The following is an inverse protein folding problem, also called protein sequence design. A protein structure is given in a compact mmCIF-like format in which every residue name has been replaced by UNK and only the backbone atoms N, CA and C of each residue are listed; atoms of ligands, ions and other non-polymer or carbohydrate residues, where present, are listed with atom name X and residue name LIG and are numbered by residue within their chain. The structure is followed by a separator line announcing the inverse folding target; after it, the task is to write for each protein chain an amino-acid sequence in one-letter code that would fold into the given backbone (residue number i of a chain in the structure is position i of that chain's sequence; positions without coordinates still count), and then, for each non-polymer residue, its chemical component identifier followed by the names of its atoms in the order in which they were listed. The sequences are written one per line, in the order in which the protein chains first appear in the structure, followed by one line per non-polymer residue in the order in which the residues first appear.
data_IF_001313535388
#
_entry.id   IF_001313535388
#
_cell.length_a   1.000
_cell.length_b   1.000
_cell.length_c   1.000
_cell.angle_alpha   90.00
_cell.angle_beta   90.00
_cell.angle_gamma   90.00
#
_symmetry.space_group_name_H-M   'P 1'
#
loop_
_entity.id
_entity.type
_entity.pdbx_description
1 polymer ?
#
# COMPACT_ATOMS: atom_id res chain seq x y z
N UNK A 1 -26.90 -5.11 -22.97
CA UNK A 1 -27.07 -3.62 -22.02
C UNK A 1 -25.93 -3.46 -20.93
N UNK A 2 -24.94 -2.54 -22.55
CA UNK A 2 -23.91 -1.62 -21.20
C UNK A 2 -24.25 -0.90 -19.98
N UNK A 3 -24.49 -1.30 -18.56
CA UNK A 3 -24.28 -0.27 -17.95
C UNK A 3 -23.45 0.54 -17.50
N UNK A 4 -23.78 2.26 -17.86
CA UNK A 4 -23.20 3.07 -17.54
C UNK A 4 -22.17 3.48 -16.59
N UNK A 5 -20.78 2.80 -16.70
CA UNK A 5 -20.36 3.17 -15.79
C UNK A 5 -19.52 4.20 -16.02
N UNK A 6 -19.09 4.88 -16.96
CA UNK A 6 -18.72 6.00 -16.77
C UNK A 6 -19.26 7.23 -17.00
N UNK A 7 -20.62 7.33 -16.36
CA UNK A 7 -21.07 8.83 -15.50
C UNK A 7 -20.98 9.07 -14.94
N UNK A 8 -20.54 8.43 -13.54
CA UNK A 8 -20.28 8.56 -12.00
C UNK A 8 -18.92 8.17 -11.86
N UNK A 9 -17.74 8.33 -12.28
CA UNK A 9 -16.33 8.28 -11.57
C UNK A 9 -16.51 9.63 -10.72
N UNK A 10 -16.41 9.31 -9.98
CA UNK A 10 -16.30 10.43 -8.70
C UNK A 10 -14.80 10.40 -8.49
N UNK A 11 -14.22 11.63 -8.88
CA UNK A 11 -12.64 11.93 -8.54
C UNK A 11 -12.19 12.45 -7.41
N UNK A 12 -11.51 12.25 -6.77
CA UNK A 12 -11.26 12.48 -5.29
C UNK A 12 -10.22 14.31 -5.89
N UNK A 13 -10.88 15.11 -5.24
CA UNK A 13 -10.27 16.60 -4.95
C UNK A 13 -8.92 17.10 -4.92
N UNK A 14 -7.74 15.84 -4.00
CA UNK A 14 -7.15 15.69 -3.45
C UNK A 14 -6.39 14.38 -3.15
N UNK A 15 -4.54 14.20 -2.93
CA UNK A 15 -3.97 12.82 -2.79
C UNK A 15 -4.85 12.53 -1.52
N UNK A 16 -5.12 13.42 -0.07
CA UNK A 16 -5.30 13.15 0.83
C UNK A 16 -6.28 13.10 0.94
N UNK A 17 -7.54 13.48 0.45
CA UNK A 17 -9.03 12.89 0.49
C UNK A 17 -8.79 11.17 -0.08
N UNK A 18 -7.86 10.88 -1.23
CA UNK A 18 -7.64 9.76 -1.49
C UNK A 18 -7.41 8.85 -0.67
N UNK A 19 -6.05 9.17 0.21
CA UNK A 19 -5.56 8.45 1.19
C UNK A 19 -6.66 8.02 2.12
N UNK A 20 -7.28 8.94 2.94
CA UNK A 20 -8.53 8.56 3.86
C UNK A 20 -9.11 7.93 3.67
N UNK A 21 -9.50 7.66 2.29
CA UNK A 21 -10.43 6.53 1.80
C UNK A 21 -9.72 5.29 1.45
N UNK A 22 -8.83 5.44 0.86
CA UNK A 22 -7.63 4.08 1.00
C UNK A 22 -7.19 3.25 2.29
N UNK A 23 -7.23 3.86 3.42
CA UNK A 23 -6.88 3.95 4.46
C UNK A 23 -7.99 2.80 4.70
N UNK A 24 -9.06 3.39 5.23
CA UNK A 24 -10.94 2.76 5.56
C UNK A 24 -10.74 0.99 4.34
N UNK A 25 -10.21 1.23 3.30
CA UNK A 25 -10.26 0.23 2.60
C UNK A 25 -9.55 -0.73 3.03
N UNK A 26 -8.02 -0.80 3.06
CA UNK A 26 -7.26 -1.34 3.83
C UNK A 26 -7.84 -1.94 4.72
N UNK A 27 -7.77 -1.39 6.01
CA UNK A 27 -8.29 -1.97 7.25
C UNK A 27 -9.60 -2.74 7.16
N UNK A 28 -10.49 -2.78 5.98
CA UNK A 28 -11.37 -3.43 5.78
C UNK A 28 -11.21 -4.93 5.01
N UNK A 29 -10.51 -4.74 4.21
CA UNK A 29 -9.53 -6.20 3.48
C UNK A 29 -8.95 -6.65 4.92
N UNK A 30 -7.88 -6.48 5.06
CA UNK A 30 -6.72 -7.04 6.32
C UNK A 30 -7.35 -7.02 7.09
N UNK A 31 -6.64 -8.61 7.68
CA UNK A 31 -6.60 -8.63 9.58
C UNK A 31 -6.23 -7.83 9.97
N UNK A 32 -6.35 -7.01 10.29
CA UNK A 32 -5.19 -5.97 11.47
C UNK A 32 -5.30 -6.12 12.56
N UNK A 33 -6.27 -7.34 13.46
CA UNK A 33 -6.34 -7.47 14.78
C UNK A 33 -5.72 -8.49 14.82
N UNK A 34 -5.02 -9.14 14.02
CA UNK A 34 -4.24 -10.93 13.98
C UNK A 34 -3.18 -11.23 12.99
N UNK A 35 -2.87 -10.36 12.00
CA UNK A 35 -2.28 -11.26 11.24
C UNK A 35 -1.67 -9.94 10.11
N UNK A 36 -2.19 -9.00 10.33
CA UNK A 36 -1.71 -7.35 9.50
C UNK A 36 -1.72 -6.21 10.06
N UNK A 37 -0.46 -5.58 9.71
CA UNK A 37 -0.66 -4.58 9.97
C UNK A 37 -0.26 -3.02 9.06
N UNK A 38 -0.94 -1.98 9.06
CA UNK A 38 -1.43 -1.11 7.99
C UNK A 38 -0.79 0.05 8.48
N UNK A 39 0.42 0.27 7.60
CA UNK A 39 1.44 1.73 8.14
C UNK A 39 1.41 2.56 7.41
N UNK A 40 1.18 3.88 7.64
CA UNK A 40 0.68 5.07 6.81
C UNK A 40 2.68 5.73 6.58
N UNK A 41 3.04 6.37 5.66
CA UNK A 41 4.20 7.26 5.36
C UNK A 41 5.19 6.65 6.05
N UNK A 42 5.55 4.90 5.82
CA UNK A 42 6.78 4.64 6.48
C UNK A 42 7.72 5.25 5.70
N UNK A 43 8.86 6.07 6.72
CA UNK A 43 9.96 6.05 6.00
C UNK A 43 11.45 4.92 6.07
N UNK A 44 11.51 4.87 4.65
CA UNK A 44 12.26 3.95 4.74
C UNK A 44 13.84 4.26 4.25
N UNK A 45 14.68 4.24 4.08
CA UNK A 45 15.81 4.54 3.18
C UNK A 45 16.05 4.50 1.84
N UNK A 46 14.75 4.39 1.72
CA UNK A 46 14.62 4.12 -0.29
C UNK A 46 13.21 5.14 -0.93
N UNK A 47 12.95 5.49 -0.33
CA UNK A 47 11.12 6.10 -0.45
C UNK A 47 10.14 6.17 1.10
N UNK A 48 9.37 6.47 0.79
CA UNK A 48 8.14 6.66 1.67
C UNK A 48 7.36 6.03 1.18
N UNK A 49 6.72 4.93 0.99
CA UNK A 49 5.61 4.56 0.76
C UNK A 49 4.12 5.03 1.17
N UNK A 50 2.56 5.54 0.74
CA UNK A 50 1.94 6.02 1.05
C UNK A 50 1.50 5.00 2.27
N UNK A 51 1.65 4.04 1.84
CA UNK A 51 0.84 2.55 2.58
C UNK A 51 1.72 1.50 2.46
N UNK A 52 2.14 0.95 3.72
CA UNK A 52 2.36 -0.47 3.75
C UNK A 52 1.88 -1.59 4.47
N UNK A 53 1.08 -2.46 3.95
CA UNK A 53 0.46 -3.43 4.55
C UNK A 53 1.95 -4.83 4.68
N UNK A 54 2.05 -4.60 6.42
CA UNK A 54 2.83 -6.19 6.48
C UNK A 54 1.99 -7.49 7.62
N UNK A 55 2.05 -8.42 6.50
CA UNK A 55 1.26 -9.48 6.83
C UNK A 55 2.61 -10.22 8.17
N UNK A 56 1.61 -11.03 9.36
CA UNK A 56 2.61 -12.18 10.07
C UNK A 56 2.45 -13.12 9.76
N UNK A 57 3.01 -13.93 10.09
CA UNK A 57 2.88 -15.97 10.48
C UNK A 57 3.66 -16.00 11.92
N UNK A 58 2.93 -16.20 12.95
CA UNK A 58 3.64 -16.70 13.98
C UNK A 58 4.93 -15.83 14.83
N UNK A 59 4.71 -14.47 14.73
CA UNK A 59 5.05 -13.27 14.98
C UNK A 59 6.31 -13.12 14.02
N UNK A 60 6.37 -13.47 13.05
CA UNK A 60 7.21 -13.49 12.14
C UNK A 60 6.89 -12.35 10.51
N UNK A 61 7.47 -11.60 10.51
CA UNK A 61 6.91 -10.53 8.45
C UNK A 61 7.31 -12.15 7.58
N UNK A 62 5.97 -12.42 6.95
CA UNK A 62 5.43 -12.82 6.43
C UNK A 62 5.49 -12.77 5.22
N UNK A 63 5.07 -11.03 4.64
CA UNK A 63 5.10 -10.71 3.70
C UNK A 63 5.33 -9.30 3.25
N UNK A 64 5.30 -8.32 3.24
CA UNK A 64 5.41 -6.54 3.05
C UNK A 64 4.84 -6.60 1.00
N UNK A 65 3.93 -6.05 1.41
CA UNK A 65 3.05 -4.91 0.34
C UNK A 65 2.97 -3.51 0.52
N UNK A 66 3.73 -2.81 -0.78
CA UNK A 66 3.69 -0.89 -0.50
C UNK A 66 2.72 -0.89 -1.42
N UNK A 67 2.46 0.58 -1.19
CA UNK A 67 1.17 1.49 -2.11
C UNK A 67 1.64 2.61 -2.21
N UNK A 68 1.53 3.15 -3.25
CA UNK A 68 1.77 5.08 -3.62
C UNK A 68 0.73 4.94 -4.45
N UNK A 69 0.18 6.18 -3.85
CA UNK A 69 -1.04 6.70 -4.10
C UNK A 69 -0.60 7.72 -5.35
N UNK A 70 -1.35 7.90 -6.52
CA UNK A 70 -1.14 8.63 -7.38
C UNK A 70 -2.57 9.69 -7.94
N UNK A 71 -3.37 10.97 -7.87
CA UNK A 71 -3.69 11.21 -8.69
C UNK A 71 -3.72 11.50 -10.23
N UNK A 72 -2.65 11.87 -10.62
CA UNK A 72 -2.24 11.60 -12.04
C UNK A 72 -0.54 11.34 -12.77
N UNK A 73 0.13 11.78 -11.55
CA UNK A 73 1.87 11.50 -11.99
C UNK A 73 1.86 9.82 -11.87
N UNK A 74 1.33 9.25 -12.84
CA UNK A 74 1.51 7.43 -12.89
C UNK A 74 2.83 7.09 -13.34
N UNK A 75 3.89 8.08 -14.15
CA UNK A 75 5.25 7.70 -14.43
C UNK A 75 6.11 7.89 -13.50
N UNK A 76 6.05 9.16 -12.20
CA UNK A 76 6.45 9.10 -10.82
C UNK A 76 6.03 7.85 -10.26
N UNK A 77 4.81 8.09 -10.09
CA UNK A 77 4.53 7.02 -9.14
C UNK A 77 5.51 5.57 -9.27
N UNK A 78 4.81 4.94 -10.98
CA UNK A 78 5.18 3.79 -10.99
C UNK A 78 6.98 4.09 -10.57
N UNK A 79 8.03 4.89 -10.93
CA UNK A 79 9.51 5.25 -10.52
C UNK A 79 9.10 4.45 -8.83
N UNK A 80 8.66 5.19 -7.99
CA UNK A 80 8.76 5.24 -6.58
C UNK A 80 7.92 3.70 -5.85
N UNK A 81 6.92 3.19 -6.83
CA UNK A 81 6.28 2.01 -6.06
C UNK A 81 7.57 0.81 -6.57
N UNK A 82 8.81 1.33 -7.85
CA UNK A 82 9.60 0.20 -8.14
C UNK A 82 10.74 0.27 -7.12
N UNK A 83 11.09 1.48 -6.20
CA UNK A 83 12.42 1.42 -5.30
C UNK A 83 11.66 0.85 -3.80
N UNK A 84 10.61 0.38 -4.10
CA UNK A 84 9.78 -0.11 -2.88
C UNK A 84 9.56 -1.82 -2.95
N UNK A 85 10.05 -1.91 -3.96
CA UNK A 85 10.67 -3.37 -4.49
C UNK A 85 11.65 -3.88 -3.56
N UNK A 86 12.59 -3.12 -3.12
CA UNK A 86 13.71 -3.39 -2.53
C UNK A 86 13.61 -3.78 -1.83
N UNK A 87 12.78 -3.44 -0.65
CA UNK A 87 12.07 -4.44 0.46
C UNK A 87 10.60 -4.71 0.58
N UNK A 88 9.99 -4.74 -0.64
CA UNK A 88 8.82 -5.46 -0.50
C UNK A 88 8.61 -6.25 -1.29
N UNK A 89 7.63 -7.31 -0.95
CA UNK A 89 7.64 -8.33 -2.07
C UNK A 89 6.47 -8.22 -3.11
N UNK A 90 5.29 -7.14 -3.04
CA UNK A 90 4.08 -6.66 -3.98
C UNK A 90 4.47 -5.20 -3.81
N UNK A 91 4.49 -4.87 -4.71
CA UNK A 91 4.45 -2.99 -4.46
C UNK A 91 3.51 -2.69 -6.21
N UNK A 92 2.57 -1.74 -5.57
CA UNK A 92 1.34 -1.41 -5.98
C UNK A 92 1.35 0.18 -6.23
N UNK A 93 1.32 0.50 -7.86
CA UNK A 93 1.00 2.04 -8.18
C UNK A 93 -0.79 2.02 -7.85
N UNK A 94 -1.94 2.72 -7.22
CA UNK A 94 -2.66 3.05 -7.30
C UNK A 94 -2.93 4.77 -7.95
N UNK A 95 -3.93 4.36 -8.38
CA UNK A 95 -4.49 5.96 -9.34
C UNK A 95 -6.05 6.15 -9.08
N UNK A 96 -6.35 7.15 -9.09
CA UNK A 96 -7.30 7.76 -9.63
C UNK A 96 -8.43 7.25 -10.47
N UNK A 97 -9.60 6.58 -10.20
CA UNK A 97 -10.26 6.32 -11.14
C UNK A 97 -10.25 6.71 -12.50
N UNK A 98 -10.64 8.06 -12.57
CA UNK A 98 -10.77 8.83 -13.98
C UNK A 98 -9.65 8.92 -14.74
N UNK A 99 -8.34 8.07 -14.47
CA UNK A 99 -7.40 7.82 -15.47
C UNK A 99 -7.57 6.49 -15.89
N UNK A 100 -8.06 5.46 -15.58
CA UNK A 100 -8.26 3.82 -15.89
C UNK A 100 -7.92 4.12 -17.38
N UNK A 101 -8.38 4.81 -18.21
CA UNK A 101 -8.51 4.12 -20.13
C UNK A 101 -6.96 4.99 -20.32
N UNK A 102 -6.49 6.15 -19.74
CA UNK A 102 -5.23 6.81 -19.77
C UNK A 102 -4.14 5.43 -19.49
N UNK A 103 -4.09 4.91 -18.50
CA UNK A 103 -3.33 3.84 -17.90
C UNK A 103 -3.16 2.51 -18.67
N UNK A 104 -4.51 2.02 -18.93
CA UNK A 104 -4.94 0.66 -19.70
C UNK A 104 -3.70 0.44 -21.19
N UNK A 105 -3.36 2.27 -21.56
CA UNK A 105 -2.51 2.10 -22.92
C UNK A 105 -1.07 2.22 -22.67
N UNK A 106 -0.93 2.10 -21.33
CA UNK A 106 0.34 2.18 -20.67
C UNK A 106 0.68 1.16 -19.63
N UNK A 107 -0.36 0.02 -19.99
CA UNK A 107 0.04 -1.90 -19.13
C UNK A 107 1.51 -2.08 -18.94
N UNK A 108 2.14 -1.83 -20.17
CA UNK A 108 3.23 -2.51 -20.62
C UNK A 108 4.41 -2.36 -19.61
N UNK A 109 4.16 -0.95 -18.93
CA UNK A 109 5.31 -1.08 -18.74
C UNK A 109 5.34 -1.27 -16.81
N UNK A 110 4.05 -1.70 -16.40
CA UNK A 110 3.59 -2.38 -15.43
C UNK A 110 3.99 -3.52 -15.04
N UNK A 111 3.57 -4.27 -16.26
CA UNK A 111 3.90 -5.69 -16.41
C UNK A 111 5.66 -5.73 -16.45
N UNK A 112 6.06 -5.07 -17.66
CA UNK A 112 7.91 -5.30 -17.46
C UNK A 112 8.86 -4.40 -16.24
N UNK A 113 7.84 -4.32 -15.41
CA UNK A 113 8.17 -3.95 -13.89
C UNK A 113 8.17 -4.45 -12.80
N UNK A 114 7.04 -6.18 -13.07
CA UNK A 114 5.99 -6.33 -12.07
C UNK A 114 5.94 -5.30 -10.81
N UNK A 115 5.05 -4.02 -11.13
CA UNK A 115 4.56 -3.38 -10.39
C UNK A 115 2.99 -3.54 -10.67
N UNK A 116 2.18 -3.84 -9.45
CA UNK A 116 0.77 -4.20 -9.81
C UNK A 116 -0.11 -2.63 -10.05
N UNK A 117 -0.93 -2.51 -10.50
CA UNK A 117 -1.24 -0.96 -11.14
C UNK A 117 -3.02 -1.59 -10.91
N UNK A 118 -3.49 -0.74 -10.19
CA UNK A 118 -5.18 -0.64 -9.51
C UNK A 118 -5.35 1.03 -9.72
N UNK A 119 -6.78 0.93 -9.76
CA UNK A 119 -7.19 2.46 -9.83
C UNK A 119 -8.89 2.34 -8.94
N UNK A 120 -8.74 3.20 -8.19
CA UNK A 120 -9.76 3.27 -7.06
C UNK A 120 -10.29 4.92 -6.97
N UNK A 121 -11.62 4.53 -6.52
CA UNK A 121 -12.53 5.99 -6.38
C UNK A 121 -13.46 6.40 -5.15
N UNK A 122 -13.51 7.21 -5.09
CA UNK A 122 -14.57 7.62 -3.87
C UNK A 122 -15.48 6.92 -3.26
N UNK A 123 -15.98 5.95 -4.10
CA UNK A 123 -16.84 5.05 -3.31
C UNK A 123 -16.12 3.78 -2.26
N UNK A 124 -14.76 3.89 -2.71
CA UNK A 124 -13.88 3.03 -2.25
C UNK A 124 -14.15 1.70 -2.95
N UNK A 125 -14.02 1.68 -4.21
CA UNK A 125 -13.98 0.77 -5.14
C UNK A 125 -12.39 0.66 -5.75
N UNK A 126 -11.77 -0.74 -5.50
CA UNK A 126 -10.93 -0.96 -6.55
C UNK A 126 -10.71 -1.53 -7.64
N UNK A 127 -10.32 -1.61 -8.42
CA UNK A 127 -10.05 -2.42 -9.76
C UNK A 127 -8.64 -2.52 -9.89
N UNK A 128 -8.36 -3.90 -10.36
CA UNK A 128 -7.31 -4.19 -10.33
C UNK A 128 -6.28 -4.48 -11.85
N UNK A 129 -6.04 -3.67 -12.42
CA UNK A 129 -5.85 -3.65 -13.83
C UNK A 129 -4.37 -3.89 -14.28
N UNK A 130 -3.76 -4.74 -12.62
CA UNK A 130 -2.67 -5.75 -13.56
C UNK A 130 -1.99 -6.45 -11.81
N UNK A 131 -2.23 -7.35 -12.07
CA UNK A 131 -2.32 -7.90 -10.23
C UNK A 131 -0.43 -8.59 -10.72
N UNK A 132 0.73 -8.22 -9.70
CA UNK A 132 2.19 -8.56 -9.86
C UNK A 132 2.15 -9.89 -9.28
N UNK A 133 3.03 -10.76 -10.36
CA UNK A 133 3.78 -11.75 -9.37
C UNK A 133 4.34 -11.54 -8.01
N UNK A 134 4.43 -12.23 -6.64
CA UNK A 134 4.84 -12.30 -5.45
C UNK A 134 6.65 -12.67 -6.36
N UNK A 135 7.03 -11.78 -5.55
CA UNK A 135 8.92 -12.16 -5.48
C UNK A 135 9.61 -11.56 -3.79
N UNK A 136 10.46 -11.97 -3.78
CA UNK A 136 11.26 -11.70 -3.07
C UNK A 136 12.21 -10.32 -3.28
N UNK A 137 12.15 -9.51 -2.28
CA UNK A 137 12.61 -8.60 -2.04
C UNK A 137 14.60 -8.11 -3.24
N UNK A 138 14.41 -7.73 -3.71
CA UNK A 138 15.77 -7.47 -4.56
C UNK A 138 16.86 -6.97 -3.55
N UNK A 139 16.74 -6.54 -2.82
CA UNK A 139 17.85 -5.94 -2.14
C UNK A 139 17.65 -6.61 -0.20
N UNK A 140 18.75 -8.06 -0.09
CA UNK A 140 18.67 -7.99 1.35
C UNK A 140 18.97 -7.22 2.20
N UNK A 141 19.77 -6.13 2.02
CA UNK A 141 20.25 -5.12 3.04
C UNK A 141 19.07 -4.25 3.28
N UNK A 142 18.48 -3.98 2.14
CA UNK A 142 17.01 -2.69 2.40
C UNK A 142 16.21 -3.74 2.89
N UNK A 143 15.67 -5.17 2.70
CA UNK A 143 14.93 -5.75 3.29
C UNK A 143 15.12 -5.68 5.20
N UNK A 144 16.53 -6.42 5.45
CA UNK A 144 16.66 -6.30 6.76
C UNK A 144 17.03 -4.96 7.53
N UNK A 145 17.12 -3.84 6.91
CA UNK A 145 16.77 -2.05 7.54
C UNK A 145 15.65 -2.31 7.74
N UNK A 146 14.89 -2.59 6.67
CA UNK A 146 12.88 -2.51 7.24
C UNK A 146 12.55 -3.23 8.12
N UNK A 147 12.92 -4.54 8.07
CA UNK A 147 12.15 -5.57 8.92
C UNK A 147 12.49 -5.37 10.96
N UNK A 148 13.76 -4.61 10.79
CA UNK A 148 14.45 -4.05 12.09
C UNK A 148 13.97 -2.96 12.34
N UNK A 149 13.73 -1.79 11.64
CA UNK A 149 12.97 -1.07 11.89
C UNK A 149 11.09 -1.44 12.51
N UNK A 150 10.53 -1.97 11.59
CA UNK A 150 9.48 -2.76 11.92
C UNK A 150 9.16 -3.27 12.92
N UNK A 151 9.82 -4.08 13.49
CA UNK A 151 10.60 -4.88 14.74
C UNK A 151 9.99 -3.96 16.21
N UNK A 152 11.12 -2.90 16.01
CA UNK A 152 11.36 -1.92 16.93
C UNK A 152 10.17 -1.31 17.26
N UNK A 153 9.28 -0.56 15.56
CA UNK A 153 8.41 0.10 16.16
C UNK A 153 7.03 -0.76 16.41
N UNK A 154 7.08 -2.01 16.67
CA UNK A 154 5.94 -3.04 16.87
C UNK A 154 6.44 -3.30 18.30
N UNK A 155 7.79 -3.07 19.21
CA UNK A 155 7.94 -3.47 20.49
C UNK A 155 7.76 -2.36 21.33
N UNK A 156 7.79 -1.09 20.39
CA UNK A 156 7.25 0.47 21.08
C UNK A 156 5.97 0.12 21.48
N UNK A 157 5.11 -0.33 20.00
CA UNK A 157 3.32 -0.21 20.16
C UNK A 157 2.89 -1.46 21.37
N UNK A 158 3.60 -1.96 21.35
CA UNK A 158 3.12 -3.30 22.49
C UNK A 158 3.55 -2.73 23.95
N UNK A 159 4.63 -1.69 24.21
CA UNK A 159 5.18 -1.37 25.46
C UNK A 159 3.94 -0.50 25.85
N UNK A 160 3.62 0.59 25.01
CA UNK A 160 2.82 1.44 24.91
C UNK A 160 1.29 1.50 25.61
N UNK A 161 0.89 -0.07 24.81
CA UNK A 161 -0.12 -0.74 24.86
C UNK A 161 -0.93 -1.46 26.21
N UNK A 162 0.42 -1.82 26.71
CA UNK A 162 0.32 -2.27 28.57
C UNK A 162 0.45 -1.26 29.36
N UNK A 163 1.43 -0.16 29.22
CA UNK A 163 0.87 0.97 30.42
C UNK A 163 -0.37 1.51 29.77
N UNK A 164 -0.98 1.41 29.31
CA UNK A 164 -2.30 2.30 28.82
C UNK A 164 -3.19 1.58 30.22
N UNK A 165 -3.00 -0.30 30.25
CA UNK A 165 -3.51 -0.71 31.00
C UNK A 165 -3.32 -0.35 32.25
N UNK A 166 -2.42 -0.14 32.86
CA UNK A 166 -1.94 0.24 34.16
C UNK A 166 -2.37 1.27 34.89
N UNK A 167 -3.00 1.80 33.84
CA UNK A 167 -3.44 3.41 34.63
C UNK A 167 -5.50 2.91 34.90
N UNK A 168 -6.07 2.24 34.48
CA UNK A 168 -7.25 1.92 34.93
C UNK A 168 -7.37 1.35 36.28
N UNK A 169 -6.66 1.13 36.72
CA UNK A 169 -6.35 0.49 38.28
C UNK A 169 -6.04 1.31 39.37
N UNK A 170 -5.05 2.22 39.37
CA UNK A 170 -5.47 3.65 40.46
C UNK A 170 -6.51 4.73 40.33
#
# INVERSE_FOLDING_TARGET
MGENWERNIMIFNSELEMSVLFREYLEKKYDTKNSAYIIEEFISPFGIPDYMVVEYDNNSIKSIISFELKLSSWKRGLVQAFKYKSFSNISFLVLDGDKKELIKKNISNFKNSNIGLAVFNNKKEIEILFLPSIESPYSSLNTKRVVKKLEEDKLLSNINSTNSFENIFL
#
